data_IF_511383775130
#
_entry.id   IF_511383775130
#
_cell.length_a   1.000
_cell.length_b   1.000
_cell.length_c   1.000
_cell.angle_alpha   90.00
_cell.angle_beta   90.00
_cell.angle_gamma   90.00
#
_symmetry.space_group_name_H-M   'P 1'
#
loop_
_entity.id
_entity.type
_entity.pdbx_description
1 polymer ?
#
# COMPACT_ATOMS: atom_id res chain seq x y z
N UNK A 1 70.55 16.64 22.90
CA UNK A 1 70.86 18.17 21.29
C UNK A 1 69.87 19.01 21.40
N UNK A 2 69.71 20.51 21.15
CA UNK A 2 69.13 20.95 21.16
C UNK A 2 67.84 22.16 22.02
N UNK A 3 68.37 23.21 21.91
CA UNK A 3 67.88 24.68 22.72
C UNK A 3 66.35 24.84 22.87
N UNK A 4 65.90 25.52 23.75
CA UNK A 4 64.60 26.73 24.47
C UNK A 4 64.95 27.75 23.61
N UNK A 5 64.03 28.51 23.57
CA UNK A 5 64.07 30.51 23.40
C UNK A 5 64.67 30.90 22.11
N UNK A 6 63.55 32.17 21.59
CA UNK A 6 62.54 32.58 21.79
C UNK A 6 62.20 33.93 20.92
N UNK A 7 61.30 34.44 21.43
CA UNK A 7 61.41 36.26 20.71
C UNK A 7 59.87 36.72 20.00
N UNK A 8 59.06 37.05 19.97
CA UNK A 8 58.82 38.66 19.67
C UNK A 8 58.69 39.30 18.42
N UNK A 9 57.62 39.97 17.54
CA UNK A 9 57.22 41.14 18.29
C UNK A 9 55.56 40.93 17.48
N UNK A 10 55.04 41.38 17.24
CA UNK A 10 54.09 42.82 17.41
C UNK A 10 54.23 43.20 16.20
N UNK A 11 52.53 43.54 15.76
CA UNK A 11 51.88 44.41 14.79
C UNK A 11 50.67 44.27 14.85
N UNK A 12 49.84 45.10 14.28
CA UNK A 12 48.45 45.53 15.15
C UNK A 12 47.17 45.23 14.00
N UNK A 13 45.84 44.79 14.65
CA UNK A 13 44.75 44.29 14.15
C UNK A 13 44.35 46.01 12.90
N UNK A 14 44.77 45.25 11.66
CA UNK A 14 43.94 46.60 10.82
C UNK A 14 42.17 45.73 11.20
N UNK A 15 41.58 46.48 11.50
CA UNK A 15 39.98 46.68 11.02
C UNK A 15 40.22 47.56 9.85
N UNK A 16 39.93 46.99 8.91
CA UNK A 16 39.42 46.86 7.79
C UNK A 16 37.72 47.08 7.38
N UNK A 17 37.69 48.18 8.54
CA UNK A 17 35.43 48.59 7.86
C UNK A 17 35.81 49.21 7.03
N UNK A 18 34.93 48.37 5.74
CA UNK A 18 34.46 48.81 4.83
C UNK A 18 33.07 48.56 5.05
N UNK A 19 32.44 49.51 5.24
CA UNK A 19 31.30 49.66 5.13
C UNK A 19 30.35 48.88 3.75
N UNK A 20 29.60 48.10 4.01
CA UNK A 20 28.61 47.39 3.34
C UNK A 20 27.73 48.81 2.91
N UNK A 21 27.61 49.45 1.90
CA UNK A 21 26.63 49.85 1.58
C UNK A 21 25.53 49.04 0.20
N UNK A 22 24.89 48.75 0.17
CA UNK A 22 23.73 47.77 -0.77
C UNK A 22 23.62 48.19 -2.23
N UNK A 23 24.08 49.68 -2.52
CA UNK A 23 23.86 49.87 -3.72
C UNK A 23 25.43 50.00 -4.64
N UNK A 24 25.89 48.92 -4.73
CA UNK A 24 27.18 49.10 -6.29
C UNK A 24 27.52 48.06 -7.44
N UNK A 25 26.95 47.78 -7.77
CA UNK A 25 26.41 47.10 -8.92
C UNK A 25 28.19 47.34 -9.84
N UNK A 26 29.32 47.35 -9.44
CA UNK A 26 30.63 48.06 -10.24
C UNK A 26 31.48 46.04 -10.10
N UNK A 27 31.40 46.37 -11.70
CA UNK A 27 32.67 45.37 -13.02
C UNK A 27 33.52 44.19 -12.20
N UNK A 28 33.03 43.08 -11.97
CA UNK A 28 34.20 42.41 -11.46
C UNK A 28 35.25 41.64 -12.22
N UNK A 29 35.76 42.80 -12.80
CA UNK A 29 36.74 42.27 -13.41
C UNK A 29 38.35 42.10 -12.98
N UNK A 30 38.79 42.55 -11.82
CA UNK A 30 40.18 42.70 -11.66
C UNK A 30 40.41 42.04 -9.56
N UNK A 31 39.51 41.22 -9.08
CA UNK A 31 39.68 40.73 -7.92
C UNK A 31 40.42 39.19 -7.81
N UNK A 32 41.53 39.53 -7.51
CA UNK A 32 42.07 37.48 -7.60
C UNK A 32 40.69 36.80 -6.88
N UNK A 33 41.40 35.83 -7.44
CA UNK A 33 40.40 34.40 -6.95
C UNK A 33 39.91 34.29 -5.63
N UNK A 34 41.71 34.36 -4.71
CA UNK A 34 41.33 34.73 -3.08
C UNK A 34 40.30 35.46 -2.38
N UNK A 35 40.39 36.90 -3.45
CA UNK A 35 39.59 37.83 -3.04
C UNK A 35 37.91 37.85 -3.23
N UNK A 36 37.94 37.61 -4.63
CA UNK A 36 36.25 36.47 -4.88
C UNK A 36 35.78 35.93 -3.38
N UNK A 37 36.67 34.51 -3.40
CA UNK A 37 36.18 33.46 -2.88
C UNK A 37 35.88 33.71 -1.25
N UNK A 38 36.66 34.67 -0.82
CA UNK A 38 36.11 35.87 0.65
C UNK A 38 34.91 36.65 0.31
N UNK A 39 34.94 37.33 -0.06
CA UNK A 39 33.55 37.88 -0.72
C UNK A 39 32.32 37.16 -0.93
N UNK A 40 32.54 36.31 -1.64
CA UNK A 40 31.56 35.48 -1.61
C UNK A 40 31.08 34.32 -0.08
N UNK A 41 32.27 34.09 0.77
CA UNK A 41 31.95 33.73 2.01
C UNK A 41 31.53 34.44 3.28
N UNK A 42 31.51 36.16 2.75
CA UNK A 42 31.01 36.97 3.68
C UNK A 42 29.42 37.19 3.00
N UNK A 43 29.56 37.38 2.06
CA UNK A 43 28.04 37.72 1.73
C UNK A 43 27.05 36.06 1.78
N UNK A 44 27.32 34.94 1.34
CA UNK A 44 26.72 33.80 2.63
C UNK A 44 26.72 33.94 3.47
N UNK A 45 27.49 34.35 4.47
CA UNK A 45 27.26 34.65 6.16
C UNK A 45 26.79 36.16 6.11
N UNK A 46 26.17 36.92 5.67
CA UNK A 46 24.97 38.13 5.70
C UNK A 46 24.22 37.55 5.42
N UNK A 47 24.09 36.88 4.17
CA UNK A 47 22.49 36.19 3.77
C UNK A 47 22.13 35.08 4.70
N UNK A 48 22.73 34.80 5.56
CA UNK A 48 22.72 33.57 6.29
C UNK A 48 21.78 34.25 7.75
N UNK A 49 22.67 35.33 8.25
CA UNK A 49 22.15 36.07 9.42
C UNK A 49 20.97 36.93 9.03
N UNK A 50 20.84 37.14 7.64
CA UNK A 50 19.56 37.76 7.21
C UNK A 50 18.52 37.16 7.65
N UNK A 51 18.73 35.59 6.97
CA UNK A 51 17.54 34.49 7.08
C UNK A 51 17.87 34.26 8.35
N UNK A 52 18.25 33.88 9.34
CA UNK A 52 17.94 33.33 10.59
C UNK A 52 17.49 34.57 11.42
N UNK A 53 17.59 35.88 11.19
CA UNK A 53 17.11 37.32 11.93
C UNK A 53 15.51 37.07 11.12
N UNK A 54 15.34 37.00 9.62
CA UNK A 54 13.79 36.60 9.53
C UNK A 54 13.25 35.69 10.22
N UNK A 55 13.63 34.13 10.09
CA UNK A 55 12.87 33.59 10.97
C UNK A 55 12.86 33.89 12.22
N UNK A 56 13.64 34.41 13.04
CA UNK A 56 13.20 35.08 14.75
C UNK A 56 12.57 35.74 14.32
N UNK A 57 12.23 36.65 13.71
CA UNK A 57 11.18 37.53 13.64
C UNK A 57 10.20 36.94 13.63
N UNK A 58 10.11 36.13 12.70
CA UNK A 58 8.76 35.23 12.20
C UNK A 58 7.92 34.12 13.27
N UNK A 59 9.12 34.29 14.37
CA UNK A 59 9.00 33.32 15.53
C UNK A 59 8.52 34.37 16.45
N UNK A 60 9.25 35.33 16.55
CA UNK A 60 8.51 36.14 17.60
C UNK A 60 7.06 37.01 17.46
N UNK A 61 6.70 37.22 15.94
CA UNK A 61 5.13 36.99 15.80
C UNK A 61 4.41 36.09 15.95
N UNK A 62 4.79 35.06 16.22
CA UNK A 62 4.48 33.49 16.25
C UNK A 62 4.42 33.54 18.20
N UNK A 63 4.65 33.88 18.72
CA UNK A 63 4.78 33.88 19.93
C UNK A 63 4.20 35.19 20.83
N UNK A 64 3.55 35.94 20.04
CA UNK A 64 2.64 37.02 20.60
C UNK A 64 1.29 36.15 21.11
N UNK A 65 0.91 36.23 21.89
CA UNK A 65 -0.62 35.29 23.06
C UNK A 65 -1.34 35.71 22.42
N UNK A 66 -1.90 35.27 20.86
CA UNK A 66 -3.15 34.89 20.70
C UNK A 66 -3.50 33.70 21.38
N UNK A 67 -3.81 33.52 22.96
CA UNK A 67 -4.25 32.33 23.18
C UNK A 67 -5.16 31.55 22.59
N UNK A 68 -4.91 31.01 21.24
CA UNK A 68 -6.58 30.04 20.91
C UNK A 68 -5.02 28.94 20.68
N UNK A 69 -5.41 28.12 21.80
CA UNK A 69 -5.06 26.82 22.27
C UNK A 69 -5.58 26.26 20.72
N UNK A 70 -4.84 25.49 19.98
CA UNK A 70 -5.17 25.05 18.46
C UNK A 70 -5.26 23.90 19.64
N UNK A 71 -6.38 23.18 19.91
CA UNK A 71 -6.97 22.24 20.38
C UNK A 71 -6.71 21.08 18.84
N UNK A 72 -6.18 20.40 18.44
CA UNK A 72 -6.44 19.66 17.41
C UNK A 72 -8.00 19.29 17.82
N UNK A 73 -8.37 19.52 16.57
CA UNK A 73 -9.63 18.91 16.15
C UNK A 73 -10.38 17.56 16.89
N UNK A 74 -10.92 17.26 17.98
CA UNK A 74 -10.92 16.27 18.53
C UNK A 74 -11.91 15.46 17.70
N UNK A 75 -12.45 15.64 16.49
CA UNK A 75 -12.78 14.92 15.40
C UNK A 75 -12.61 15.72 14.00
N UNK A 76 -12.15 14.88 13.10
CA UNK A 76 -12.00 15.06 11.67
C UNK A 76 -13.30 15.74 11.41
N UNK A 77 -13.50 16.86 10.64
CA UNK A 77 -14.74 17.39 9.85
C UNK A 77 -15.73 16.03 9.03
N UNK A 78 -16.33 15.61 9.52
CA UNK A 78 -17.42 14.48 8.81
C UNK A 78 -18.04 15.64 8.02
N UNK A 79 -18.50 15.22 6.92
CA UNK A 79 -19.74 15.80 5.81
C UNK A 79 -20.71 15.39 6.89
N UNK A 80 -21.80 16.63 7.03
CA UNK A 80 -22.90 16.47 8.11
C UNK A 80 -24.04 15.93 6.55
N UNK A 81 -24.06 15.99 6.07
CA UNK A 81 -24.98 15.88 4.49
C UNK A 81 -24.96 14.37 4.49
N UNK A 82 -26.07 14.11 5.24
CA UNK A 82 -26.97 12.50 5.70
C UNK A 82 -27.07 11.62 4.05
N UNK A 83 -27.38 12.84 3.32
CA UNK A 83 -27.64 11.74 1.95
C UNK A 83 -26.60 11.64 1.20
N UNK A 84 -25.33 12.67 1.09
CA UNK A 84 -24.11 12.16 0.67
C UNK A 84 -23.37 11.09 1.01
N UNK A 85 -23.76 11.10 2.80
CA UNK A 85 -22.73 9.79 3.40
C UNK A 85 -23.71 8.48 3.02
N UNK A 86 -25.31 8.64 2.83
CA UNK A 86 -25.47 7.58 2.03
C UNK A 86 -25.69 6.87 1.16
N UNK A 87 -25.31 7.75 -0.34
CA UNK A 87 -24.74 7.71 -0.95
C UNK A 87 -23.93 7.00 -1.38
N UNK A 88 -23.04 7.60 -0.49
CA UNK A 88 -21.48 6.97 -0.39
C UNK A 88 -21.42 5.65 0.14
N UNK A 89 -21.94 5.36 1.22
CA UNK A 89 -22.09 3.74 1.78
C UNK A 89 -22.78 2.77 1.12
N UNK A 90 -23.15 3.25 0.14
CA UNK A 90 -24.47 2.13 -0.95
C UNK A 90 -23.42 1.88 -2.00
N UNK A 91 -22.42 2.96 -2.56
CA UNK A 91 -21.78 3.33 -3.49
C UNK A 91 -20.59 2.18 -2.89
N UNK A 92 -19.90 2.50 -2.04
CA UNK A 92 -18.59 1.45 -1.45
C UNK A 92 -18.76 0.13 -0.81
N UNK A 93 -20.22 0.35 -0.10
CA UNK A 93 -20.86 -1.41 -0.14
C UNK A 93 -21.23 -2.14 -1.41
N UNK A 94 -21.71 -2.03 -2.21
CA UNK A 94 -21.94 -2.38 -3.76
C UNK A 94 -20.62 -2.62 -4.41
N UNK A 95 -19.38 -2.05 -4.25
CA UNK A 95 -18.27 -1.93 -4.52
C UNK A 95 -17.73 -3.20 -4.27
N UNK A 96 -17.33 -3.16 -2.59
CA UNK A 96 -17.00 -4.19 -2.10
C UNK A 96 -17.48 -5.45 -2.11
N UNK A 97 -18.67 -5.69 -2.10
CA UNK A 97 -19.63 -7.03 -2.39
C UNK A 97 -19.09 -7.33 -3.63
N UNK A 98 -18.79 -6.84 -4.59
CA UNK A 98 -18.35 -7.24 -5.88
C UNK A 98 -17.00 -7.37 -5.87
N UNK A 99 -16.34 -6.40 -5.12
CA UNK A 99 -14.99 -6.57 -4.88
C UNK A 99 -14.33 -8.46 -4.21
N UNK A 100 -14.89 -8.47 -2.74
CA UNK A 100 -14.49 -9.75 -2.02
C UNK A 100 -15.24 -10.87 -2.87
N UNK A 101 -15.22 -11.09 -3.58
CA UNK A 101 -15.83 -12.14 -4.75
C UNK A 101 -15.01 -12.40 -5.79
N UNK A 102 -14.14 -13.14 -5.57
CA UNK A 102 -12.87 -13.05 -6.83
C UNK A 102 -13.98 -13.16 -8.67
N UNK A 103 -14.40 -14.08 -8.36
CA UNK A 103 -15.55 -14.45 -9.39
C UNK A 103 -16.25 -13.34 -9.96
N UNK A 104 -16.34 -12.17 -9.26
CA UNK A 104 -17.48 -11.34 -9.55
C UNK A 104 -16.85 -9.76 -9.63
N UNK A 105 -15.54 -9.67 -9.89
CA UNK A 105 -14.46 -8.70 -9.89
C UNK A 105 -14.49 -7.82 -11.41
N UNK A 106 -15.02 -8.86 -12.50
CA UNK A 106 -14.70 -8.58 -13.69
C UNK A 106 -15.99 -7.23 -13.60
N UNK A 107 -17.25 -7.38 -12.95
CA UNK A 107 -18.12 -6.54 -12.71
C UNK A 107 -17.91 -4.89 -11.82
N UNK A 108 -16.63 -4.92 -11.52
CA UNK A 108 -16.28 -3.57 -10.66
C UNK A 108 -15.96 -2.75 -12.27
N UNK A 109 -15.70 -2.96 -13.65
CA UNK A 109 -15.57 -1.73 -14.49
C UNK A 109 -17.11 -1.17 -14.67
N UNK A 110 -17.89 -1.77 -14.13
CA UNK A 110 -19.30 -0.56 -13.79
C UNK A 110 -19.42 0.61 -13.12
N UNK A 111 -18.75 0.46 -12.09
CA UNK A 111 -18.38 1.75 -11.03
C UNK A 111 -17.53 3.14 -12.00
N UNK A 112 -16.39 2.54 -12.83
CA UNK A 112 -15.58 3.15 -13.08
C UNK A 112 -15.85 4.20 -13.99
N UNK A 113 -14.98 5.34 -13.85
CA UNK A 113 -15.23 6.37 -15.87
C UNK A 113 -13.95 5.53 -16.82
N UNK A 114 -14.59 6.01 -17.47
CA UNK A 114 -13.81 5.40 -18.99
C UNK A 114 -12.11 5.81 -18.90
N UNK A 115 -11.83 6.85 -18.35
CA UNK A 115 -11.02 7.92 -18.24
C UNK A 115 -10.28 8.00 -16.85
N UNK A 116 -11.00 6.59 -15.90
CA UNK A 116 -10.46 7.08 -14.58
C UNK A 116 -9.30 6.09 -14.43
N UNK A 117 -8.61 6.40 -13.27
CA UNK A 117 -7.21 5.61 -12.72
C UNK A 117 -7.30 5.12 -11.96
N UNK A 118 -6.12 4.23 -11.48
CA UNK A 118 -6.22 3.35 -10.15
C UNK A 118 -4.52 3.14 -9.73
N UNK A 119 -4.27 3.98 -8.00
CA UNK A 119 -2.57 3.66 -7.81
C UNK A 119 -2.86 2.74 -6.67
N UNK A 120 -2.30 1.48 -6.73
CA UNK A 120 -2.20 0.51 -5.76
C UNK A 120 -0.49 0.81 -5.31
N UNK A 121 -0.83 1.05 -3.64
CA UNK A 121 0.53 1.23 -2.56
C UNK A 121 0.34 0.32 -1.71
N UNK A 122 1.76 0.08 -1.71
CA UNK A 122 1.87 -1.62 -0.18
C UNK A 122 3.04 -1.30 0.45
N UNK A 123 2.49 -1.27 1.77
CA UNK A 123 3.70 -0.80 2.55
C UNK A 123 3.89 -1.90 3.66
N UNK A 124 5.33 -2.94 3.96
CA UNK A 124 5.37 -3.78 4.51
C UNK A 124 5.13 -3.55 5.77
N UNK A 125 5.08 -4.47 6.86
CA UNK A 125 4.94 -3.88 8.19
C UNK A 125 6.26 -3.95 8.59
N UNK A 126 6.33 -2.71 9.20
CA UNK A 126 7.68 -2.09 9.94
C UNK A 126 7.37 -2.41 11.92
N UNK A 127 7.54 -4.34 11.99
CA UNK A 127 7.52 -5.04 13.06
C UNK A 127 7.87 -3.38 14.34
N UNK A 128 7.29 -3.25 15.24
CA UNK A 128 7.91 -2.54 16.15
C UNK A 128 8.85 -3.01 17.55
N UNK A 129 8.54 -4.42 17.34
CA UNK A 129 9.57 -5.02 17.80
C UNK A 129 10.89 -5.02 17.49
N UNK A 130 11.70 -4.91 18.24
CA UNK A 130 13.57 -4.52 18.93
C UNK A 130 13.90 -5.05 17.51
N UNK A 131 14.29 -3.48 16.97
CA UNK A 131 15.34 -4.42 15.68
C UNK A 131 16.60 -4.40 15.71
N UNK A 132 17.49 -4.47 16.95
CA UNK A 132 17.89 -5.25 17.99
C UNK A 132 17.90 -6.85 17.48
N UNK A 133 16.82 -7.16 17.49
CA UNK A 133 16.59 -8.85 17.70
C UNK A 133 17.16 -9.68 16.13
N UNK A 134 17.21 -8.57 15.41
CA UNK A 134 17.74 -9.34 13.80
C UNK A 134 19.19 -9.28 14.08
N UNK A 135 19.60 -10.49 14.37
CA UNK A 135 21.37 -10.68 14.07
C UNK A 135 21.08 -10.53 12.12
N UNK A 136 22.35 -9.73 12.11
CA UNK A 136 22.54 -9.31 10.97
C UNK A 136 23.03 -10.01 9.99
N UNK A 137 22.11 -11.04 9.63
CA UNK A 137 21.86 -11.93 8.42
C UNK A 137 20.69 -11.34 7.86
N UNK A 138 21.85 -10.43 6.32
CA UNK A 138 20.99 -10.13 5.62
C UNK A 138 19.76 -11.16 4.90
N UNK A 139 19.17 -10.87 5.34
CA UNK A 139 17.62 -11.55 4.53
C UNK A 139 17.77 -11.54 3.02
N UNK A 140 17.89 -12.89 2.59
CA UNK A 140 18.41 -12.55 1.23
C UNK A 140 17.31 -12.74 0.36
N UNK A 141 17.38 -11.98 -0.84
CA UNK A 141 16.45 -11.93 -1.47
C UNK A 141 15.24 -12.58 -2.59
N UNK A 142 15.60 -13.65 -1.71
CA UNK A 142 14.86 -15.03 -1.99
C UNK A 142 13.12 -14.65 -0.88
N UNK A 143 13.34 -14.75 0.48
CA UNK A 143 12.38 -14.74 0.93
C UNK A 143 10.96 -14.15 0.12
N UNK A 144 9.86 -14.61 0.32
CA UNK A 144 8.54 -14.11 -0.32
C UNK A 144 7.93 -13.67 0.49
N UNK A 145 7.80 -12.03 0.87
CA UNK A 145 6.99 -11.35 1.52
C UNK A 145 5.46 -11.58 1.98
N UNK A 146 4.48 -12.47 2.57
CA UNK A 146 2.76 -12.07 2.13
C UNK A 146 2.79 -10.81 1.52
N UNK A 147 3.28 -10.05 1.09
CA UNK A 147 2.51 -9.37 0.13
C UNK A 147 3.33 -9.02 -0.78
N UNK A 148 3.72 -9.93 -1.87
CA UNK A 148 4.54 -10.63 -2.57
C UNK A 148 3.77 -10.30 -4.06
N UNK A 149 2.56 -10.86 -4.04
CA UNK A 149 1.67 -10.56 -4.85
C UNK A 149 0.87 -9.49 -5.21
N UNK A 150 1.20 -8.97 -4.48
CA UNK A 150 0.62 -6.89 -4.56
C UNK A 150 1.89 -6.23 -5.47
N UNK A 151 3.38 -6.77 -5.15
CA UNK A 151 5.06 -6.01 -5.29
C UNK A 151 4.87 -5.73 -6.52
N UNK A 152 3.76 -6.22 -8.09
CA UNK A 152 4.26 -5.99 -9.27
C UNK A 152 2.82 -4.96 -9.52
N UNK A 153 2.56 -4.76 -8.88
CA UNK A 153 1.00 -3.81 -8.91
C UNK A 153 1.09 -2.32 -8.66
N UNK A 154 2.60 -2.58 -7.07
CA UNK A 154 2.66 -1.69 -6.32
C UNK A 154 3.21 -0.20 -7.07
N UNK A 155 2.46 1.06 -7.37
CA UNK A 155 3.13 2.23 -7.62
C UNK A 155 4.03 3.26 -7.22
N UNK A 156 4.18 2.36 -5.75
CA UNK A 156 5.30 3.53 -4.66
C UNK A 156 6.41 4.72 -5.51
N UNK A 157 5.59 6.05 -5.24
CA UNK A 157 6.11 6.39 -6.22
C UNK A 157 7.47 7.31 -5.46
N UNK A 158 7.28 7.37 -3.96
CA UNK A 158 7.96 8.15 -3.39
C UNK A 158 9.18 6.35 -3.15
N UNK A 159 10.76 6.77 -2.98
CA UNK A 159 11.16 5.30 -3.23
C UNK A 159 11.41 5.46 -1.38
N UNK A 160 11.40 4.13 -0.73
CA UNK A 160 11.01 4.41 0.52
C UNK A 160 10.33 4.57 1.64
N UNK A 161 8.80 4.73 0.88
CA UNK A 161 7.13 5.07 1.49
C UNK A 161 6.98 4.16 2.37
N UNK A 162 7.70 3.76 3.10
CA UNK A 162 7.25 3.34 4.25
C UNK A 162 7.19 4.54 5.00
N UNK A 163 5.74 4.74 5.44
CA UNK A 163 5.49 6.02 6.41
C UNK A 163 6.17 5.85 7.81
N UNK A 164 7.21 6.61 8.11
CA UNK A 164 7.80 6.68 9.14
C UNK A 164 7.01 6.46 10.27
N UNK A 165 7.36 6.06 11.48
CA UNK A 165 6.90 5.61 12.49
C UNK A 165 6.25 7.09 13.32
N UNK A 166 5.46 6.98 13.83
CA UNK A 166 5.19 8.93 14.31
C UNK A 166 6.05 9.10 15.33
N UNK A 167 6.98 8.29 15.62
CA UNK A 167 8.25 8.40 16.57
C UNK A 167 9.13 9.11 15.80
N UNK A 168 9.81 8.98 14.65
CA UNK A 168 10.39 8.85 13.79
C UNK A 168 10.34 10.18 12.85
N UNK A 169 8.65 10.36 12.76
CA UNK A 169 8.49 11.87 12.17
C UNK A 169 8.26 13.08 12.97
N UNK A 170 7.90 12.70 14.18
CA UNK A 170 8.11 13.47 15.78
C UNK A 170 9.62 13.69 15.55
N UNK A 171 10.75 13.18 15.70
CA UNK A 171 11.93 13.39 16.02
C UNK A 171 12.69 14.11 14.75
N UNK A 172 11.95 14.08 13.13
CA UNK A 172 12.36 14.27 12.56
C UNK A 172 12.11 16.07 12.24
N UNK A 173 10.74 16.09 12.55
CA UNK A 173 10.18 17.41 12.85
C UNK A 173 10.52 18.32 13.53
N UNK A 174 10.99 18.09 14.78
CA UNK A 174 11.62 18.33 16.11
C UNK A 174 12.86 19.26 15.45
N UNK A 175 13.78 18.41 14.31
CA UNK A 175 15.20 18.78 14.34
C UNK A 175 15.09 19.69 12.87
N UNK A 176 14.09 20.31 12.59
CA UNK A 176 14.38 20.90 11.22
C UNK A 176 13.86 21.68 10.36
N UNK A 177 12.75 22.58 11.52
CA UNK A 177 11.81 23.53 10.65
C UNK A 177 11.78 24.91 11.70
N UNK A 178 12.08 25.00 12.69
CA UNK A 178 11.80 26.30 13.42
C UNK A 178 12.76 27.41 14.01
N UNK A 179 14.67 26.89 14.21
CA UNK A 179 15.21 27.17 15.70
C UNK A 179 16.77 27.84 14.38
N UNK A 180 17.65 28.69 14.80
CA UNK A 180 19.32 28.71 14.21
C UNK A 180 19.83 27.69 14.83
N UNK A 181 21.00 26.69 13.84
CA UNK A 181 21.56 26.20 14.43
C UNK A 181 22.44 26.35 15.48
N UNK A 182 22.64 27.33 16.06
CA UNK A 182 23.33 27.78 17.24
C UNK A 182 22.11 27.57 18.88
N UNK A 183 20.89 27.53 18.76
CA UNK A 183 20.19 27.72 20.13
C UNK A 183 19.10 26.37 19.88
N UNK A 184 19.69 24.98 18.70
CA UNK A 184 18.79 23.89 19.24
C UNK A 184 18.98 23.48 20.23
N UNK A 185 18.17 22.48 20.99
CA UNK A 185 18.44 22.21 22.24
C UNK A 185 19.42 20.93 21.62
N UNK A 186 20.07 20.56 21.90
CA UNK A 186 21.09 19.29 21.67
C UNK A 186 21.02 17.79 22.09
N UNK A 187 19.54 17.51 21.75
CA UNK A 187 18.78 16.33 21.93
C UNK A 187 18.90 15.50 20.43
N UNK A 188 20.60 15.14 20.56
CA UNK A 188 20.89 13.79 19.92
C UNK A 188 20.65 12.87 20.32
N UNK A 189 19.35 12.10 19.26
CA UNK A 189 18.31 11.15 19.24
C UNK A 189 19.75 9.96 20.15
N UNK A 190 19.40 9.64 20.95
CA UNK A 190 19.83 8.46 21.85
C UNK A 190 20.54 7.05 20.79
N UNK A 191 21.46 6.38 21.37
CA UNK A 191 22.17 5.33 20.80
C UNK A 191 21.66 4.55 20.01
N UNK A 192 20.46 4.23 21.25
CA UNK A 192 19.34 3.03 20.47
C UNK A 192 18.72 3.79 19.11
N UNK A 193 18.01 5.07 19.53
CA UNK A 193 17.08 5.32 18.04
C UNK A 193 18.21 5.76 16.90
N UNK A 194 19.14 6.22 17.19
CA UNK A 194 19.98 6.36 15.64
C UNK A 194 19.88 4.80 15.18
N UNK A 195 20.41 4.08 16.36
CA UNK A 195 20.45 2.68 15.91
C UNK A 195 19.02 2.07 15.11
N UNK A 196 17.63 2.46 15.35
CA UNK A 196 16.87 2.12 14.85
C UNK A 196 16.11 2.72 13.66
N UNK A 197 16.73 4.17 13.75
CA UNK A 197 16.45 5.01 12.36
C UNK A 197 17.21 4.73 11.28
N UNK A 198 18.52 3.79 11.18
CA UNK A 198 19.29 3.29 10.44
C UNK A 198 19.18 2.25 10.01
N UNK A 199 18.34 1.44 11.18
CA UNK A 199 17.87 -0.39 10.30
C UNK A 199 16.57 0.29 9.68
N UNK A 200 15.63 1.28 9.70
CA UNK A 200 14.60 1.60 9.18
C UNK A 200 14.81 2.17 7.48
N UNK A 201 15.84 3.25 7.44
CA UNK A 201 16.58 3.16 6.28
C UNK A 201 16.92 2.13 5.65
N UNK A 202 17.57 1.38 6.09
CA UNK A 202 18.21 0.23 5.48
C UNK A 202 16.96 -0.40 4.84
N UNK A 203 16.11 -1.08 5.72
CA UNK A 203 15.09 -1.73 5.13
C UNK A 203 13.86 -0.88 4.02
N UNK A 204 14.23 0.48 4.44
CA UNK A 204 13.58 0.83 3.07
C UNK A 204 14.18 0.74 2.06
N UNK A 205 15.33 1.14 1.78
CA UNK A 205 16.21 1.28 0.35
C UNK A 205 16.46 -0.13 0.20
N UNK A 206 16.29 -1.26 1.38
CA UNK A 206 16.00 -2.67 0.79
C UNK A 206 14.65 -2.87 0.00
N UNK A 207 13.71 -2.53 0.55
CA UNK A 207 12.21 -2.39 0.07
C UNK A 207 12.42 -2.18 -1.56
N UNK A 208 12.92 -0.49 -1.90
CA UNK A 208 12.87 0.04 -2.87
C UNK A 208 13.41 -0.72 -3.90
N UNK A 209 14.99 -1.30 -3.66
CA UNK A 209 15.64 -2.30 -4.43
C UNK A 209 14.89 -3.41 -4.91
N UNK A 210 13.78 -3.94 -3.99
CA UNK A 210 13.30 -4.94 -4.42
C UNK A 210 12.15 -4.75 -5.14
N UNK A 211 11.53 -3.81 -5.08
CA UNK A 211 10.51 -3.66 -6.02
C UNK A 211 10.76 -2.69 -7.05
N UNK A 212 12.11 -2.38 -7.88
CA UNK A 212 12.92 -2.47 -8.92
C UNK A 212 12.91 -3.41 -9.49
N UNK A 213 13.51 -4.28 -9.04
CA UNK A 213 13.77 -5.79 -9.18
C UNK A 213 12.34 -6.52 -10.06
N UNK A 214 11.48 -6.44 -8.61
CA UNK A 214 10.10 -7.14 -9.23
C UNK A 214 9.57 -6.65 -10.57
N UNK A 215 9.91 -5.18 -10.50
CA UNK A 215 9.07 -4.13 -12.06
C UNK A 215 10.01 -4.83 -12.89
N UNK A 216 10.77 -5.10 -13.03
CA UNK A 216 11.91 -5.61 -13.91
C UNK A 216 11.49 -6.77 -14.77
N UNK A 217 11.54 -7.55 -13.56
CA UNK A 217 10.58 -9.37 -13.76
C UNK A 217 9.16 -9.61 -14.31
N UNK A 218 8.24 -8.24 -13.86
CA UNK A 218 6.84 -8.25 -14.27
C UNK A 218 6.55 -7.84 -15.69
N UNK A 219 7.68 -6.57 -15.73
CA UNK A 219 7.46 -6.31 -17.13
C UNK A 219 7.97 -7.27 -18.21
N UNK A 220 9.27 -7.86 -17.76
CA UNK A 220 9.86 -8.99 -19.03
C UNK A 220 8.73 -10.47 -18.60
N UNK A 221 8.55 -11.23 -17.46
CA UNK A 221 7.28 -12.07 -17.48
C UNK A 221 6.32 -11.53 -18.28
N UNK A 222 4.95 -11.63 -19.27
CA UNK A 222 4.54 -11.53 -19.55
C UNK A 222 3.27 -12.28 -18.36
N UNK A 223 3.23 -10.94 -17.23
CA UNK A 223 2.49 -11.79 -16.33
C UNK A 223 1.18 -12.65 -16.66
N UNK A 224 0.89 -13.89 -16.19
CA UNK A 224 -0.28 -15.09 -16.90
C UNK A 224 -0.95 -14.40 -17.49
N UNK A 225 -0.82 -15.01 -18.55
CA UNK A 225 -1.78 -14.44 -19.97
C UNK A 225 -3.45 -15.34 -18.91
N UNK A 226 -4.45 -14.71 -18.28
CA UNK A 226 -5.83 -15.39 -18.05
C UNK A 226 -6.64 -14.76 -19.41
N UNK A 227 -6.88 -15.66 -19.39
CA UNK A 227 -8.38 -15.46 -20.68
C UNK A 227 -9.38 -14.54 -20.51
N UNK A 228 -9.73 -14.02 -21.51
CA UNK A 228 -10.49 -12.81 -21.26
C UNK A 228 -10.40 -11.64 -20.32
N UNK A 229 -8.90 -11.93 -19.70
CA UNK A 229 -8.67 -10.37 -18.52
C UNK A 229 -7.89 -9.69 -19.08
N UNK A 230 -7.65 -8.16 -19.17
CA UNK A 230 -7.25 -7.36 -20.01
C UNK A 230 -5.56 -7.24 -18.67
N UNK A 231 -4.63 -6.89 -19.73
CA UNK A 231 -3.60 -6.66 -19.23
C UNK A 231 -3.60 -5.92 -17.76
N UNK A 232 -2.81 -6.57 -17.23
CA UNK A 232 -2.07 -5.08 -16.21
C UNK A 232 -1.60 -3.81 -16.42
N UNK A 233 -1.22 -3.06 -15.50
CA UNK A 233 -0.30 -1.77 -16.07
C UNK A 233 0.75 -2.06 -15.70
N UNK A 234 1.69 -1.12 -16.33
CA UNK A 234 3.01 -1.59 -16.46
C UNK A 234 3.83 -1.61 -14.87
N UNK A 235 4.67 -2.26 -14.40
CA UNK A 235 4.65 -2.89 -13.49
C UNK A 235 4.90 -0.64 -12.38
N UNK A 236 4.70 -0.35 -11.63
CA UNK A 236 5.16 1.28 -10.72
C UNK A 236 4.43 2.30 -11.79
N UNK A 237 3.23 1.86 -12.65
CA UNK A 237 2.37 2.50 -13.44
C UNK A 237 1.15 2.78 -12.64
N UNK A 238 0.54 3.55 -13.04
CA UNK A 238 -0.93 3.68 -12.65
C UNK A 238 -1.65 2.69 -13.66
N UNK A 239 -2.45 2.45 -12.71
CA UNK A 239 -3.40 1.65 -13.91
C UNK A 239 -4.56 2.92 -14.65
N UNK A 240 -4.43 2.93 -16.32
CA UNK A 240 -5.58 3.72 -16.86
C UNK A 240 -6.40 3.57 -17.44
N UNK A 241 -7.63 3.94 -17.39
CA UNK A 241 -8.97 3.16 -18.19
C UNK A 241 -9.33 1.45 -17.36
N UNK A 242 -10.71 1.75 -17.55
CA UNK A 242 -11.48 0.39 -17.27
C UNK A 242 -10.16 -0.60 -17.38
N UNK A 243 -9.73 -1.24 -18.89
CA UNK A 243 -8.95 -2.12 -18.89
C UNK A 243 -8.06 -2.80 -18.26
N UNK A 244 -6.68 -1.30 -17.83
CA UNK A 244 -5.70 -1.79 -16.69
C UNK A 244 -6.26 -1.87 -15.48
N UNK A 245 -7.45 -1.18 -15.02
CA UNK A 245 -7.96 -1.08 -13.50
C UNK A 245 -8.49 -2.31 -13.59
N UNK A 246 -9.42 -2.58 -14.30
CA UNK A 246 -9.72 -4.43 -14.27
C UNK A 246 -8.41 -5.62 -14.41
N UNK A 247 -7.60 -5.38 -15.24
CA UNK A 247 -6.05 -6.35 -15.18
C UNK A 247 -5.33 -6.11 -14.09
N UNK A 248 -5.29 -5.24 -13.24
CA UNK A 248 -5.16 -5.51 -11.91
C UNK A 248 -6.04 -5.83 -10.90
N UNK A 249 -7.41 -4.97 -10.76
CA UNK A 249 -7.84 -5.54 -9.64
C UNK A 249 -8.61 -7.05 -9.57
N UNK A 250 -8.75 -7.82 -10.95
CA UNK A 250 -8.76 -9.42 -10.52
C UNK A 250 -8.05 -10.25 -10.40
N UNK A 251 -6.07 -9.47 -10.74
CA UNK A 251 -5.36 -10.53 -10.04
C UNK A 251 -5.02 -9.94 -8.83
N UNK A 252 -5.01 -9.24 -8.19
CA UNK A 252 -4.92 -9.44 -7.12
C UNK A 252 -5.91 -10.46 -5.77
N UNK A 253 -4.74 -10.67 -4.69
CA UNK A 253 -5.37 -11.77 -4.01
C UNK A 253 -6.65 -11.73 -3.66
N UNK A 254 -7.24 -12.74 -2.96
CA UNK A 254 -8.65 -12.71 -2.40
C UNK A 254 -8.09 -11.91 -1.42
N UNK A 255 -9.56 -10.81 -0.62
CA UNK A 255 -9.40 -9.94 0.32
C UNK A 255 -10.80 -9.86 0.86
N UNK A 256 -11.48 -10.19 1.90
CA UNK A 256 -11.95 -9.70 2.59
C UNK A 256 -12.50 -8.51 3.27
N UNK A 257 -13.53 -7.47 2.92
CA UNK A 257 -13.25 -6.20 3.53
C UNK A 257 -14.18 -6.76 4.86
N UNK A 258 -13.88 -5.96 6.40
CA UNK A 258 -14.27 -5.67 7.79
C UNK A 258 -15.40 -4.78 7.23
N UNK A 259 -16.60 -5.53 7.31
CA UNK A 259 -17.72 -3.93 6.99
C UNK A 259 -18.53 -3.70 8.14
N UNK A 260 -17.72 -4.10 9.21
CA UNK A 260 -18.14 -3.68 10.53
C UNK A 260 -17.64 -2.14 11.36
N UNK A 261 -19.13 -1.58 11.32
CA UNK A 261 -19.00 -0.05 11.31
C UNK A 261 -17.51 0.06 12.23
N UNK A 262 -17.29 -0.65 13.72
CA UNK A 262 -15.87 -0.53 14.32
C UNK A 262 -14.40 -0.61 13.96
N UNK A 263 -14.80 -1.51 12.72
CA UNK A 263 -13.21 -1.84 12.02
C UNK A 263 -13.45 -0.91 10.58
N UNK A 264 -14.51 -0.26 10.49
CA UNK A 264 -14.08 0.72 9.16
C UNK A 264 -14.78 2.13 9.41
N UNK A 265 -14.40 3.03 8.28
CA UNK A 265 -14.54 4.72 8.76
C UNK A 265 -14.46 4.96 7.34
N UNK A 266 -15.48 6.00 6.68
CA UNK A 266 -15.89 6.69 5.69
C UNK A 266 -15.76 8.15 5.95
N UNK A 267 -14.77 8.61 5.94
CA UNK A 267 -14.39 10.13 6.08
C UNK A 267 -14.37 10.99 4.33
N UNK A 268 -15.74 12.07 4.55
CA UNK A 268 -15.50 12.70 3.15
C UNK A 268 -14.37 14.41 3.45
N UNK A 269 -13.50 14.21 2.33
CA UNK A 269 -12.50 15.36 2.42
C UNK A 269 -12.81 16.43 1.81
N UNK A 270 -13.65 16.52 0.68
CA UNK A 270 -14.39 17.27 -0.11
C UNK A 270 -15.84 16.70 -0.82
N UNK A 271 -16.86 17.83 -0.88
CA UNK A 271 -18.02 17.54 -1.47
C UNK A 271 -18.22 18.47 -2.66
N UNK A 272 -18.10 18.80 -3.51
CA UNK A 272 -18.49 19.52 -4.62
C UNK A 272 -19.56 19.00 -5.67
N UNK A 273 -20.39 20.11 -5.72
CA UNK A 273 -21.04 19.92 -7.61
C UNK A 273 -20.72 19.54 -8.62
N UNK A 274 -19.48 18.68 -8.76
CA UNK A 274 -18.34 18.40 -9.91
C UNK A 274 -17.77 17.05 -9.51
N UNK A 275 -17.03 17.28 -8.41
CA UNK A 275 -16.78 15.47 -7.37
C UNK A 275 -16.67 15.65 -6.20
N UNK A 276 -16.80 14.43 -5.65
CA UNK A 276 -17.04 14.18 -4.03
C UNK A 276 -15.78 13.37 -3.68
N UNK A 277 -14.57 13.90 -3.15
CA UNK A 277 -13.59 12.95 -2.79
C UNK A 277 -13.57 12.59 -1.05
N UNK A 278 -13.79 11.07 -0.60
CA UNK A 278 -13.82 10.87 0.52
C UNK A 278 -12.81 9.69 0.50
N UNK A 279 -12.04 9.08 1.67
CA UNK A 279 -11.49 8.50 2.04
C UNK A 279 -12.37 7.36 2.91
N UNK A 280 -12.24 5.40 2.26
CA UNK A 280 -12.87 4.48 2.92
C UNK A 280 -11.79 4.15 3.40
N UNK A 281 -11.54 3.99 5.32
CA UNK A 281 -10.74 2.53 5.40
C UNK A 281 -11.23 1.70 6.42
N UNK A 282 -10.51 0.56 6.20
CA UNK A 282 -11.11 -0.67 7.01
C UNK A 282 -10.59 -1.73 7.41
N UNK A 283 -10.47 -2.85 8.04
CA UNK A 283 -9.79 -3.63 8.13
C UNK A 283 -10.05 -4.84 6.45
N UNK A 284 -9.27 -5.87 6.35
CA UNK A 284 -9.32 -7.10 5.31
C UNK A 284 -8.90 -8.20 5.88
N UNK A 285 -8.96 -9.31 5.41
CA UNK A 285 -8.95 -10.66 5.61
C UNK A 285 -8.11 -11.03 4.32
N UNK A 286 -7.01 -11.68 4.11
CA UNK A 286 -6.42 -12.48 2.98
C UNK A 286 -6.19 -13.72 3.33
N UNK A 287 -6.64 -14.68 2.94
CA UNK A 287 -6.37 -15.96 2.80
C UNK A 287 -4.76 -16.67 2.77
N UNK A 288 -4.61 -17.46 4.00
CA UNK A 288 -3.00 -18.04 3.43
C UNK A 288 -3.09 -19.12 2.48
N UNK A 289 -2.29 -18.81 1.60
CA UNK A 289 -2.13 -19.58 0.66
C UNK A 289 -0.73 -20.47 1.00
N UNK A 290 -0.06 -20.08 1.73
CA UNK A 290 1.43 -20.71 2.16
C UNK A 290 1.38 -22.11 2.74
N UNK A 291 1.19 -23.19 2.72
CA UNK A 291 1.36 -24.14 3.60
C UNK A 291 2.80 -24.63 4.71
N UNK A 292 3.79 -23.70 4.09
CA UNK A 292 4.96 -23.84 4.64
C UNK A 292 5.27 -22.76 6.11
N UNK A 293 5.11 -23.62 7.26
CA UNK A 293 5.15 -22.97 8.49
C UNK A 293 6.50 -21.91 8.81
N UNK A 294 7.44 -22.64 7.95
CA UNK A 294 8.48 -21.79 8.29
C UNK A 294 8.62 -20.77 7.27
N UNK A 295 8.13 -20.54 5.99
CA UNK A 295 7.64 -19.55 5.43
C UNK A 295 7.19 -18.36 5.96
N UNK A 296 5.60 -18.52 6.64
CA UNK A 296 4.93 -18.20 7.45
C UNK A 296 5.82 -17.39 8.36
N UNK A 297 6.28 -17.89 9.16
CA UNK A 297 7.66 -17.17 10.85
C UNK A 297 8.25 -16.08 9.77
N UNK A 298 8.83 -16.19 9.03
CA UNK A 298 9.96 -15.27 8.03
C UNK A 298 8.91 -14.02 7.18
N UNK A 299 7.45 -14.30 7.13
CA UNK A 299 6.87 -13.03 6.65
C UNK A 299 6.98 -11.92 7.66
N UNK A 300 6.80 -12.18 8.94
CA UNK A 300 6.73 -11.10 9.80
C UNK A 300 5.34 -10.37 10.25
N UNK A 301 4.25 -10.63 8.96
CA UNK A 301 3.05 -10.06 8.98
C UNK A 301 2.40 -10.67 10.57
N UNK A 302 1.49 -10.36 10.94
CA UNK A 302 0.24 -10.77 11.88
C UNK A 302 -0.73 -11.71 11.26
N UNK A 303 -0.48 -13.02 11.61
CA UNK A 303 -1.58 -14.21 11.13
C UNK A 303 -2.93 -14.15 12.76
N UNK A 304 -3.65 -14.35 12.26
CA UNK A 304 -5.13 -14.41 13.12
C UNK A 304 -5.84 -15.78 12.56
N UNK A 305 -5.42 -17.14 13.10
CA UNK A 305 -6.13 -18.18 12.89
C UNK A 305 -7.38 -18.39 13.03
N UNK A 306 -8.32 -18.81 11.90
CA UNK A 306 -10.21 -19.02 12.46
C UNK A 306 -10.15 -20.84 12.23
N UNK A 307 -10.56 -21.01 13.28
CA UNK A 307 -11.24 -22.29 13.70
C UNK A 307 -11.74 -22.73 12.07
N UNK A 308 -11.63 -24.31 12.01
CA UNK A 308 -11.93 -24.86 10.30
C UNK A 308 -11.63 -23.71 8.76
N UNK A 309 -11.01 -22.50 9.20
CA UNK A 309 -10.73 -21.99 7.98
C UNK A 309 -9.70 -21.41 7.85
N UNK A 310 -8.45 -21.85 8.49
CA UNK A 310 -7.32 -21.76 8.65
C UNK A 310 -6.43 -20.20 8.94
N UNK A 311 -5.43 -19.95 8.86
CA UNK A 311 -5.03 -18.90 8.69
C UNK A 311 -4.99 -17.64 7.85
N UNK A 312 -5.04 -16.44 8.57
CA UNK A 312 -5.38 -15.35 7.59
C UNK A 312 -4.47 -14.18 7.70
N UNK A 313 -4.04 -13.32 6.77
CA UNK A 313 -3.16 -12.00 6.75
C UNK A 313 -3.92 -11.06 6.95
N UNK A 314 -4.10 -10.21 8.10
CA UNK A 314 -4.92 -8.74 8.41
C UNK A 314 -4.44 -7.57 7.96
N UNK A 315 -5.31 -6.96 6.78
CA UNK A 315 -4.48 -6.16 6.25
C UNK A 315 -5.38 -5.10 6.79
N UNK A 316 -4.66 -3.45 6.76
CA UNK A 316 -5.81 -2.49 7.15
C UNK A 316 -5.60 -1.82 5.49
N UNK A 317 -6.67 -1.39 5.36
CA UNK A 317 -7.01 -0.81 3.77
C UNK A 317 -7.43 0.38 3.55
N UNK A 318 -6.80 1.05 3.20
CA UNK A 318 -6.93 2.74 2.78
C UNK A 318 -7.77 2.73 1.36
N UNK A 319 -8.85 3.42 0.99
CA UNK A 319 -9.11 3.90 -0.44
C UNK A 319 -9.44 5.13 -0.52
N UNK A 320 -8.45 6.05 -1.14
CA UNK A 320 -9.31 7.38 -1.31
C UNK A 320 -9.87 7.70 -2.90
N UNK A 321 -11.24 7.54 -2.90
CA UNK A 321 -11.84 7.76 -3.62
C UNK A 321 -12.20 9.37 -4.26
N UNK A 322 -12.27 9.82 -5.52
CA UNK A 322 -12.70 10.50 -6.35
C UNK A 322 -14.15 9.89 -6.91
N UNK A 323 -15.15 10.86 -6.56
CA UNK A 323 -16.40 10.04 -7.74
C UNK A 323 -17.07 11.28 -8.15
N UNK A 324 -18.06 11.09 -9.11
CA UNK A 324 -19.17 12.25 -9.45
C UNK A 324 -19.80 12.14 -8.62
N UNK A 325 -20.45 13.09 -8.52
CA UNK A 325 -21.73 13.57 -7.10
C UNK A 325 -23.20 12.83 -7.49
N UNK A 326 -23.26 12.49 -8.70
CA UNK A 326 -24.52 11.72 -9.85
C UNK A 326 -24.58 10.46 -8.92
N UNK A 327 -26.50 9.89 -9.07
CA UNK A 327 -26.82 8.67 -8.52
C UNK A 327 -25.74 7.37 -8.60
N UNK A 328 -25.23 7.25 -9.91
CA UNK A 328 -24.87 6.08 -10.40
C UNK A 328 -23.36 6.26 -10.14
N UNK A 329 -22.66 7.30 -9.10
CA UNK A 329 -21.31 7.28 -8.71
C UNK A 329 -20.55 6.62 -9.56
N UNK A 330 -19.64 7.43 -10.30
CA UNK A 330 -18.23 7.04 -11.54
C UNK A 330 -17.44 7.38 -10.71
N UNK A 331 -16.79 6.43 -10.41
CA UNK A 331 -15.15 6.63 -9.58
C UNK A 331 -13.97 7.07 -10.75
N UNK A 332 -13.96 8.27 -10.36
CA UNK A 332 -12.84 9.16 -11.48
C UNK A 332 -11.25 8.45 -11.14
N UNK A 333 -11.25 8.40 -9.54
CA UNK A 333 -9.83 8.06 -9.53
C UNK A 333 -9.97 7.61 -7.54
N UNK A 334 -8.69 6.31 -7.98
CA UNK A 334 -8.59 5.41 -6.67
C UNK A 334 -7.52 5.23 -6.12
N UNK A 335 -6.93 5.64 -5.32
CA UNK A 335 -5.87 5.32 -4.72
C UNK A 335 -5.89 4.15 -3.45
N UNK A 336 -4.99 3.14 -3.65
CA UNK A 336 -5.45 1.90 -2.80
C UNK A 336 -3.93 1.77 -2.17
N UNK A 337 -4.03 2.14 -0.43
CA UNK A 337 -3.20 2.11 0.08
C UNK A 337 -3.60 0.45 0.76
N UNK A 338 -2.43 -0.31 1.28
CA UNK A 338 -2.28 -1.90 1.68
C UNK A 338 -1.25 -1.32 2.87
N UNK A 339 -2.05 -1.99 4.40
CA UNK A 339 -0.35 -2.50 5.25
C UNK A 339 -1.19 -3.39 6.07
N UNK A 340 -0.04 -4.43 6.53
CA UNK A 340 -0.33 -4.85 7.55
C UNK A 340 -0.97 -4.48 8.81
N UNK A 341 -1.74 -5.30 9.43
CA UNK A 341 -2.60 -4.34 10.73
C UNK A 341 -1.67 -4.69 11.61
N UNK A 342 -1.77 -3.68 12.57
CA UNK A 342 -1.13 -4.27 13.65
C UNK A 342 -1.60 -4.99 15.09
N UNK A 343 -0.85 -5.83 15.74
CA UNK A 343 -1.21 -6.95 16.49
C UNK A 343 -2.07 -6.56 17.19
N UNK A 344 -2.06 -5.36 17.90
CA UNK A 344 -2.64 -4.99 19.32
C UNK A 344 -4.10 -5.02 18.42
N UNK A 345 -4.14 -3.75 17.07
CA UNK A 345 -5.89 -3.86 16.57
C UNK A 345 -6.11 -5.48 16.08
N UNK A 346 -5.04 -6.34 15.86
CA UNK A 346 -6.27 -7.29 15.48
C UNK A 346 -6.83 -8.51 16.54
N UNK A 347 -5.95 -8.54 17.93
CA UNK A 347 -6.03 -8.83 19.05
C UNK A 347 -7.82 -8.03 19.89
N UNK A 348 -7.36 -6.69 18.99
CA UNK A 348 -8.88 -6.02 20.01
C UNK A 348 -9.88 -6.69 18.81
N UNK A 349 -10.28 -6.55 17.53
CA UNK A 349 -10.83 -6.96 16.94
C UNK A 349 -10.90 -8.74 16.62
N UNK A 350 -10.44 -9.43 17.50
CA UNK A 350 -10.33 -11.17 17.03
C UNK A 350 -11.36 -11.19 16.55
N UNK A 351 -12.84 -11.55 17.39
CA UNK A 351 -14.23 -11.93 17.30
C UNK A 351 -15.02 -11.44 15.90
N UNK A 352 -14.64 -10.22 16.18
CA UNK A 352 -15.68 -9.58 15.18
C UNK A 352 -14.60 -10.05 13.17
N UNK A 353 -13.33 -10.25 13.31
CA UNK A 353 -12.85 -10.60 12.41
C UNK A 353 -13.00 -12.07 11.79
N UNK A 354 -13.49 -12.86 12.98
CA UNK A 354 -13.50 -14.55 12.97
C UNK A 354 -14.99 -14.61 12.49
N UNK A 355 -15.87 -13.77 13.03
CA UNK A 355 -17.38 -13.64 12.18
C UNK A 355 -17.38 -13.47 11.17
N UNK A 356 -16.88 -12.28 10.65
CA UNK A 356 -16.80 -11.22 9.49
C UNK A 356 -16.65 -12.73 8.11
N UNK A 357 -15.32 -13.43 8.27
CA UNK A 357 -14.54 -14.13 7.48
C UNK A 357 -15.88 -15.46 7.75
N UNK A 358 -16.09 -15.70 8.75
CA UNK A 358 -17.50 -17.14 8.58
C UNK A 358 -18.53 -16.53 7.66
N UNK A 359 -19.30 -15.30 7.82
CA UNK A 359 -20.48 -14.83 7.07
C UNK A 359 -20.11 -15.15 5.54
N UNK A 360 -18.53 -14.34 5.23
CA UNK A 360 -18.58 -14.79 4.21
C UNK A 360 -18.30 -15.71 3.44
N UNK A 361 -17.59 -17.12 4.21
CA UNK A 361 -18.06 -18.41 3.43
C UNK A 361 -19.17 -18.78 3.42
N UNK A 362 -20.24 -18.36 4.24
CA UNK A 362 -21.87 -18.78 4.23
C UNK A 362 -22.50 -18.45 2.76
N UNK A 363 -22.21 -17.60 2.34
CA UNK A 363 -22.56 -16.18 1.47
C UNK A 363 -22.01 -16.93 0.10
N UNK A 364 -20.28 -17.55 0.30
CA UNK A 364 -19.98 -18.30 -1.21
C UNK A 364 -20.31 -19.17 -1.32
N UNK A 365 -20.70 -19.93 -0.33
CA UNK A 365 -21.54 -21.75 -0.14
C UNK A 365 -22.94 -20.92 -0.69
N UNK A 366 -23.52 -20.15 -0.54
CA UNK A 366 -24.68 -20.42 -0.79
C UNK A 366 -24.85 -19.14 -1.79
N UNK A 367 -23.48 -18.45 -2.64
CA UNK A 367 -23.81 -18.43 -4.51
C UNK A 367 -23.37 -18.99 -5.00
N UNK A 368 -22.15 -20.34 -4.39
CA UNK A 368 -22.08 -21.72 -5.38
C UNK A 368 -23.47 -22.33 -5.82
N UNK A 369 -24.30 -21.98 -4.42
CA UNK A 369 -25.37 -23.35 -4.89
C UNK A 369 -26.95 -22.70 -5.99
N UNK A 370 -26.77 -20.57 -5.61
CA UNK A 370 -27.47 -19.87 -6.59
C UNK A 370 -26.74 -19.88 -8.26
N UNK A 371 -25.77 -19.88 -8.38
CA UNK A 371 -24.94 -19.60 -9.40
C UNK A 371 -25.04 -20.77 -10.77
N UNK A 372 -25.87 -21.68 -10.60
CA UNK A 372 -26.10 -22.84 -11.18
C UNK A 372 -27.95 -22.94 -11.69
N UNK A 373 -28.15 -21.69 -12.52
CA UNK A 373 -29.40 -21.91 -13.65
C UNK A 373 -29.41 -23.60 -14.21
N UNK A 374 -30.54 -24.45 -13.97
CA UNK A 374 -30.47 -25.42 -14.72
C UNK A 374 -30.12 -25.37 -16.03
N UNK A 375 -30.12 -23.96 -16.98
CA UNK A 375 -29.71 -23.63 -18.46
C UNK A 375 -28.61 -24.24 -18.33
N UNK A 376 -27.47 -23.89 -17.38
CA UNK A 376 -25.75 -23.57 -17.07
C UNK A 376 -25.58 -24.67 -17.00
N UNK A 377 -25.76 -25.45 -16.34
CA UNK A 377 -25.82 -27.23 -15.85
C UNK A 377 -26.08 -28.16 -17.04
N UNK A 378 -26.88 -27.89 -17.69
CA UNK A 378 -27.25 -28.52 -19.09
C UNK A 378 -26.12 -28.08 -20.53
N UNK A 379 -25.71 -27.10 -20.41
CA UNK A 379 -24.40 -26.30 -21.23
C UNK A 379 -22.87 -27.30 -20.57
N UNK A 380 -23.00 -27.16 -19.46
CA UNK A 380 -21.71 -27.57 -18.68
C UNK A 380 -21.28 -29.27 -18.88
N UNK A 381 -22.91 -29.74 -18.64
CA UNK A 381 -23.09 -31.44 -18.48
C UNK A 381 -22.82 -31.39 -20.14
N UNK A 382 -23.19 -30.84 -21.25
CA UNK A 382 -23.06 -31.25 -22.66
C UNK A 382 -21.52 -30.82 -22.69
N UNK A 383 -20.40 -30.44 -22.50
CA UNK A 383 -19.29 -29.51 -22.82
C UNK A 383 -18.29 -30.85 -21.80
N UNK A 384 -18.54 -31.28 -21.14
CA UNK A 384 -17.85 -31.78 -19.89
C UNK A 384 -18.50 -33.43 -20.88
N UNK A 385 -19.17 -34.03 -21.56
CA UNK A 385 -19.29 -35.13 -21.77
C UNK A 385 -18.87 -35.10 -23.15
N UNK A 386 -18.79 -33.84 -24.31
CA UNK A 386 -17.76 -33.71 -25.38
C UNK A 386 -16.54 -34.34 -25.48
N UNK A 387 -16.08 -33.35 -24.21
CA UNK A 387 -14.58 -33.92 -24.08
C UNK A 387 -14.09 -35.11 -23.39
N UNK A 388 -15.08 -35.56 -22.30
CA UNK A 388 -14.96 -36.97 -21.79
C UNK A 388 -15.47 -38.03 -22.82
N UNK A 389 -15.70 -38.04 -23.70
CA UNK A 389 -16.70 -38.93 -23.71
C UNK A 389 -17.62 -39.95 -23.22
N UNK A 390 -17.56 -39.54 -21.84
CA UNK A 390 -18.65 -40.32 -21.03
C UNK A 390 -20.53 -39.65 -21.32
N UNK A 391 -21.17 -40.69 -21.14
CA UNK A 391 -22.15 -40.90 -20.81
C UNK A 391 -23.00 -39.98 -19.62
N UNK A 392 -24.28 -39.21 -19.78
CA UNK A 392 -24.81 -38.06 -19.48
C UNK A 392 -24.91 -38.15 -18.19
N UNK A 393 -24.85 -39.31 -17.78
CA UNK A 393 -25.56 -40.11 -16.26
C UNK A 393 -24.00 -39.99 -15.54
N UNK A 394 -23.12 -40.54 -15.79
CA UNK A 394 -21.77 -40.43 -15.23
C UNK A 394 -21.26 -38.87 -15.10
N UNK A 395 -21.24 -38.31 -16.31
CA UNK A 395 -21.06 -36.75 -16.78
C UNK A 395 -21.24 -36.18 -15.33
N UNK A 396 -23.22 -35.92 -15.30
CA UNK A 396 -24.02 -35.21 -14.34
C UNK A 396 -22.98 -35.37 -12.98
N UNK A 397 -22.66 -36.67 -12.80
CA UNK A 397 -22.51 -37.38 -11.49
C UNK A 397 -20.94 -36.77 -11.19
N UNK A 398 -20.12 -36.97 -12.04
CA UNK A 398 -18.85 -36.38 -11.91
C UNK A 398 -18.79 -34.90 -11.08
N UNK A 399 -19.09 -33.98 -12.13
CA UNK A 399 -19.62 -32.54 -12.30
C UNK A 399 -20.04 -32.46 -10.63
N UNK A 400 -21.68 -32.98 -10.55
CA UNK A 400 -22.39 -32.46 -9.24
C UNK A 400 -21.25 -33.26 -7.80
N UNK A 401 -20.16 -34.13 -8.26
CA UNK A 401 -19.49 -33.99 -6.87
C UNK A 401 -18.69 -32.89 -6.80
N UNK A 402 -18.21 -32.53 -8.25
CA UNK A 402 -16.96 -31.51 -8.40
C UNK A 402 -17.67 -30.24 -8.16
N UNK A 403 -18.89 -30.01 -7.63
CA UNK A 403 -19.64 -28.62 -7.51
C UNK A 403 -19.76 -27.52 -8.44
N UNK A 404 -19.93 -28.40 -9.71
CA UNK A 404 -20.11 -27.98 -11.49
C UNK A 404 -18.85 -27.36 -11.84
N UNK A 405 -17.77 -27.54 -11.79
CA UNK A 405 -16.64 -26.48 -11.68
C UNK A 405 -15.87 -27.88 -12.70
N UNK A 406 -15.69 -27.13 -14.38
CA UNK A 406 -15.06 -28.00 -15.28
C UNK A 406 -14.13 -28.24 -14.80
N UNK A 407 -13.18 -27.89 -14.58
CA UNK A 407 -11.53 -27.88 -14.63
C UNK A 407 -11.38 -29.09 -13.27
N UNK A 408 -12.13 -28.97 -11.81
CA UNK A 408 -12.24 -29.95 -11.55
C UNK A 408 -12.59 -31.24 -11.61
N UNK A 409 -13.89 -31.35 -12.34
CA UNK A 409 -14.47 -32.26 -12.53
C UNK A 409 -13.48 -33.00 -14.00
N UNK A 410 -12.20 -32.37 -15.05
CA UNK A 410 -11.64 -32.99 -15.86
C UNK A 410 -10.53 -33.17 -14.99
N UNK A 411 -10.43 -32.78 -14.05
CA UNK A 411 -9.25 -33.38 -13.11
C UNK A 411 -8.91 -34.17 -12.22
N UNK A 412 -10.52 -34.49 -11.98
CA UNK A 412 -11.15 -35.80 -11.22
C UNK A 412 -11.22 -36.92 -12.03
N UNK A 413 -12.14 -36.97 -13.56
CA UNK A 413 -12.34 -37.55 -14.60
C UNK A 413 -11.08 -38.45 -14.62
N UNK A 414 -9.88 -37.27 -15.29
CA UNK A 414 -8.50 -37.72 -15.50
C UNK A 414 -7.70 -38.68 -14.28
N UNK A 415 -7.75 -38.73 -12.93
CA UNK A 415 -7.32 -39.25 -11.97
C UNK A 415 -7.95 -40.47 -11.87
N UNK A 416 -9.43 -40.64 -11.92
CA UNK A 416 -10.37 -41.50 -12.25
C UNK A 416 -9.81 -42.61 -13.54
N UNK A 417 -9.31 -42.30 -14.15
CA UNK A 417 -9.49 -42.98 -16.06
C UNK A 417 -8.45 -43.47 -15.95
N UNK A 418 -7.61 -42.85 -15.46
CA UNK A 418 -5.56 -42.96 -15.05
C UNK A 418 -5.82 -44.32 -14.29
N UNK A 419 -6.38 -44.45 -12.92
CA UNK A 419 -6.54 -45.63 -12.33
C UNK A 419 -6.99 -46.86 -12.82
N UNK A 420 -8.08 -46.62 -14.10
CA UNK A 420 -8.72 -47.37 -14.22
C UNK A 420 -9.56 -47.83 -13.87
N UNK A 421 -10.11 -46.97 -13.05
CA UNK A 421 -11.68 -47.16 -11.92
C UNK A 421 -13.10 -47.08 -12.66
N UNK A 422 -13.08 -46.30 -13.85
CA UNK A 422 -13.89 -46.36 -14.53
C UNK A 422 -14.95 -47.43 -15.38
N UNK A 423 -15.84 -47.26 -15.36
CA UNK A 423 -16.88 -49.02 -15.52
C UNK A 423 -16.73 -48.82 -16.86
N UNK A 424 -16.96 -49.55 -18.45
CA UNK A 424 -17.09 -49.30 -19.83
C UNK A 424 -18.65 -48.62 -20.22
N UNK A 425 -19.50 -48.84 -19.21
CA UNK A 425 -20.83 -48.42 -19.51
C UNK A 425 -20.35 -46.75 -19.27
N UNK A 426 -19.56 -46.49 -18.23
CA UNK A 426 -19.25 -44.81 -18.26
C UNK A 426 -18.98 -43.82 -19.69
N UNK A 427 -19.21 -44.45 -20.51
CA UNK A 427 -18.95 -44.05 -21.80
C UNK A 427 -19.66 -44.11 -23.21
N UNK A 428 -20.04 -43.57 -24.14
CA UNK A 428 -21.37 -43.45 -24.96
C UNK A 428 -20.24 -44.03 -25.95
N UNK A 429 -20.75 -45.48 -25.72
CA UNK A 429 -20.29 -46.59 -26.96
C UNK A 429 -19.60 -46.57 -27.99
N UNK A 430 -18.02 -46.40 -27.98
CA UNK A 430 -17.38 -47.10 -28.79
C UNK A 430 -17.90 -48.25 -29.87
N UNK A 431 -17.63 -47.90 -31.24
CA UNK A 431 -18.08 -49.16 -32.19
C UNK A 431 -17.27 -50.21 -31.99
N UNK A 432 -18.11 -51.40 -31.64
CA UNK A 432 -17.57 -52.90 -31.31
C UNK A 432 -16.51 -53.05 -32.53
#
# INVERSE_FOLDING_TARGET
MGKRRGWHTGEPEVKCGVPVDEDTYVTTASLSKRLRRQRRKLLRKHAKRQFDTACDDLLTKMSEPNSEQTSLPLSIQTCTDSDTLTLLSSLVNAYLDTFDLKETRAALARFYCDDAYLTLQFAPHLSESDPLSSSGKKIKFKTPYASSAYEPFACNIIPGALPLPSWAWAQMSTVTAALPKSKRPNEKLGKCEKQRLKALRTDQAWHIKRLEIVARSASAAGNSRLPNVPFPPLARSAARGKAQIMGLLIRLPDLVHLKVDECCCLDVVLSESTAICFRYSCLGAEPVTATDEELLAMTGDPILSVDSLGPFFIRAVHRLLLVYPNSDGGIIQEDVCLTPAPQSLIQQYSSVITNAISERLSLRNASAQLGTTEHSKEALLRHFSTLTKMNTAYSLQCLSECGFDLQTALDSFHRVLSANLLPPDAFINLPS
#
